data_IF_885109425920
#
_entry.id   IF_885109425920
#
_cell.length_a   1.000
_cell.length_b   1.000
_cell.length_c   1.000
_cell.angle_alpha   90.00
_cell.angle_beta   90.00
_cell.angle_gamma   90.00
#
_symmetry.space_group_name_H-M   'P 1'
#
loop_
_entity.id
_entity.type
_entity.pdbx_description
1 polymer ?
#
# COMPACT_ATOMS: atom_id res chain seq x y z
N UNK A 1 28.06 16.15 16.46
CA UNK A 1 27.38 14.19 16.36
C UNK A 1 28.34 14.57 14.54
N UNK A 2 28.98 13.31 14.69
CA UNK A 2 30.07 12.93 13.94
C UNK A 2 29.09 12.46 12.23
N UNK A 3 30.06 12.91 11.09
CA UNK A 3 29.19 12.76 9.77
C UNK A 3 28.22 10.95 10.08
N UNK A 4 29.57 9.93 10.46
CA UNK A 4 29.20 9.10 10.43
C UNK A 4 27.74 8.83 11.14
N UNK A 5 27.68 9.28 12.03
CA UNK A 5 26.54 9.29 13.11
C UNK A 5 25.17 10.12 12.17
N UNK A 6 24.99 10.39 11.17
CA UNK A 6 24.27 11.12 10.52
C UNK A 6 24.10 10.10 9.19
N UNK A 7 24.53 9.64 8.81
CA UNK A 7 24.07 9.02 7.85
C UNK A 7 24.17 7.16 8.30
N UNK A 8 24.55 6.91 9.08
CA UNK A 8 24.24 5.53 9.98
C UNK A 8 22.44 5.86 10.72
N UNK A 9 22.39 7.21 11.14
CA UNK A 9 20.82 7.72 12.06
C UNK A 9 19.68 7.69 10.48
N UNK A 10 20.40 8.02 9.91
CA UNK A 10 19.49 8.50 8.71
C UNK A 10 19.08 7.23 7.75
N UNK A 11 19.83 5.71 8.12
CA UNK A 11 19.43 4.34 7.27
C UNK A 11 19.10 4.02 8.29
N UNK A 12 19.17 4.10 9.72
CA UNK A 12 18.21 3.85 10.62
C UNK A 12 17.00 3.84 10.59
N UNK A 13 16.38 5.30 9.82
CA UNK A 13 14.98 5.44 9.88
C UNK A 13 14.20 4.36 9.22
N UNK A 14 13.35 3.69 9.70
CA UNK A 14 12.53 2.29 9.01
C UNK A 14 11.98 3.10 7.91
N UNK A 15 11.49 2.08 6.73
CA UNK A 15 10.84 2.46 5.72
C UNK A 15 9.21 3.30 6.49
N UNK A 16 9.01 4.50 5.54
CA UNK A 16 7.87 5.08 5.92
C UNK A 16 6.61 4.33 5.94
N UNK A 17 5.60 4.68 6.73
CA UNK A 17 4.38 3.77 6.91
C UNK A 17 3.83 2.92 5.45
N UNK A 18 4.20 3.70 4.02
CA UNK A 18 4.27 3.10 2.68
C UNK A 18 4.58 1.85 2.57
N UNK A 19 6.00 1.78 3.62
CA UNK A 19 6.63 0.71 3.00
C UNK A 19 8.19 1.43 1.75
N UNK A 20 7.98 2.52 1.43
CA UNK A 20 9.37 3.03 0.90
C UNK A 20 9.97 3.99 1.95
N UNK A 21 11.41 3.50 1.45
CA UNK A 21 12.68 2.99 1.97
C UNK A 21 13.00 5.33 1.81
N UNK A 22 13.55 5.70 2.50
CA UNK A 22 14.02 7.34 2.63
C UNK A 22 15.57 7.01 1.69
N UNK A 23 15.67 7.32 0.50
CA UNK A 23 17.13 7.54 -0.25
C UNK A 23 17.90 8.46 0.30
N UNK A 24 19.35 8.45 0.64
CA UNK A 24 20.23 9.48 1.31
C UNK A 24 20.96 9.59 0.10
N UNK A 25 21.29 11.16 0.10
CA UNK A 25 22.10 11.65 -1.11
C UNK A 25 23.42 11.99 -0.13
N UNK A 26 24.78 12.03 -0.35
CA UNK A 26 25.93 12.43 0.05
C UNK A 26 26.71 13.22 -1.17
N UNK A 27 26.97 14.75 -0.79
CA UNK A 27 27.93 15.39 -1.30
C UNK A 27 28.81 15.37 -0.94
N UNK A 28 30.09 15.08 -1.57
CA UNK A 28 31.99 15.34 -0.94
C UNK A 28 32.68 15.89 -2.20
N UNK A 29 32.93 17.27 -2.27
CA UNK A 29 33.43 18.09 -3.33
C UNK A 29 35.09 17.56 -3.28
N UNK A 30 35.40 16.79 -2.18
CA UNK A 30 36.73 16.07 -1.91
C UNK A 30 36.73 14.85 -2.24
N UNK A 31 37.08 14.76 -3.67
CA UNK A 31 36.83 12.90 -4.14
C UNK A 31 38.01 11.87 -3.16
N UNK A 32 39.03 12.88 -2.68
CA UNK A 32 40.06 11.90 -2.05
C UNK A 32 39.19 11.59 -0.51
N UNK A 33 38.66 12.47 0.57
CA UNK A 33 37.88 11.92 1.04
C UNK A 33 36.84 10.95 1.09
N UNK A 34 36.09 11.43 -0.27
CA UNK A 34 35.11 10.47 -0.49
C UNK A 34 35.35 8.93 -0.47
N UNK A 35 36.54 8.85 -1.37
CA UNK A 35 37.48 7.50 -1.32
C UNK A 35 37.92 6.97 -0.41
N UNK A 36 38.39 7.49 0.64
CA UNK A 36 38.95 7.11 1.73
C UNK A 36 37.95 6.31 2.63
N UNK A 37 36.80 7.35 2.72
CA UNK A 37 35.55 6.95 3.65
C UNK A 37 34.76 5.86 3.12
N UNK A 38 34.54 5.53 1.47
CA UNK A 38 34.14 4.01 1.02
C UNK A 38 35.23 3.42 1.40
N UNK A 39 36.55 3.09 1.29
CA UNK A 39 38.12 2.35 1.69
C UNK A 39 38.05 2.08 3.14
N UNK A 40 37.38 3.13 3.91
CA UNK A 40 37.13 2.20 5.56
C UNK A 40 36.17 1.63 5.73
N UNK A 41 35.16 1.63 4.93
CA UNK A 41 33.89 0.86 5.09
C UNK A 41 32.95 2.08 5.65
N UNK A 42 33.20 3.42 5.99
CA UNK A 42 32.36 4.34 6.65
C UNK A 42 31.41 4.58 5.80
N UNK A 43 31.24 4.84 4.35
CA UNK A 43 29.70 4.68 4.21
C UNK A 43 29.80 3.47 3.69
N UNK A 44 28.37 3.03 4.73
CA UNK A 44 28.02 1.80 4.36
C UNK A 44 27.29 1.50 2.79
N UNK A 45 27.74 0.17 2.11
CA UNK A 45 27.17 -0.24 0.75
C UNK A 45 25.69 -0.50 0.70
N UNK A 46 25.13 0.30 0.57
CA UNK A 46 23.52 0.77 0.45
C UNK A 46 23.14 0.82 -0.38
N UNK A 47 22.46 0.53 -1.05
CA UNK A 47 21.45 0.72 -2.64
C UNK A 47 20.72 2.39 -2.15
N UNK A 48 20.20 2.60 -0.84
CA UNK A 48 19.74 3.92 -0.62
C UNK A 48 20.56 4.16 -0.60
N UNK A 49 22.13 4.80 -0.61
CA UNK A 49 23.09 6.01 -0.60
C UNK A 49 23.53 6.90 -1.88
N UNK A 50 22.99 7.25 -2.82
CA UNK A 50 23.86 7.94 -3.84
C UNK A 50 24.85 8.86 -3.25
N UNK A 51 25.96 8.92 -3.80
CA UNK A 51 27.14 9.53 -3.63
C UNK A 51 27.59 9.85 -4.77
N UNK A 52 27.72 11.61 -4.78
CA UNK A 52 28.50 12.17 -5.41
C UNK A 52 29.73 13.11 -5.28
N UNK A 53 30.61 13.05 -5.79
CA UNK A 53 31.80 13.41 -5.36
C UNK A 53 32.87 14.39 -6.43
N UNK A 54 33.83 15.24 -5.98
CA UNK A 54 34.13 15.93 -6.65
C UNK A 54 33.56 17.53 -6.88
N UNK A 55 34.68 18.24 -7.10
CA UNK A 55 34.12 19.54 -7.94
C UNK A 55 32.81 19.75 -8.80
N UNK A 56 31.70 18.94 -9.08
CA UNK A 56 31.05 18.56 -9.89
C UNK A 56 29.97 18.11 -9.13
N UNK A 57 30.34 18.06 -7.75
CA UNK A 57 29.12 17.18 -7.28
C UNK A 57 27.43 17.68 -6.84
N UNK A 58 27.45 18.72 -6.71
CA UNK A 58 26.26 19.48 -7.10
C UNK A 58 25.58 19.51 -8.69
N UNK A 59 26.21 19.53 -9.49
CA UNK A 59 26.27 19.26 -11.19
C UNK A 59 25.52 18.13 -11.44
N UNK A 60 26.48 17.15 -10.83
CA UNK A 60 26.19 15.59 -11.28
C UNK A 60 24.59 15.13 -10.42
N UNK A 61 24.18 15.70 -9.08
CA UNK A 61 23.45 15.61 -8.52
C UNK A 61 22.27 16.11 -9.17
N UNK A 62 21.82 17.60 -9.58
CA UNK A 62 21.49 17.78 -10.65
C UNK A 62 20.78 16.97 -11.99
N UNK A 63 21.91 16.92 -12.76
CA UNK A 63 21.72 15.64 -13.65
C UNK A 63 21.02 14.60 -13.93
N UNK A 64 21.42 13.99 -12.00
CA UNK A 64 20.61 12.63 -11.71
C UNK A 64 19.00 12.89 -11.78
N UNK A 65 18.98 14.14 -11.45
CA UNK A 65 17.56 14.57 -11.27
C UNK A 65 16.64 15.11 -12.10
N UNK A 66 17.36 15.97 -13.36
CA UNK A 66 17.13 15.97 -14.46
C UNK A 66 16.70 15.00 -15.45
N UNK A 67 17.35 13.91 -15.10
CA UNK A 67 17.37 12.70 -16.02
C UNK A 67 16.18 11.92 -15.49
N UNK A 68 15.38 11.90 -13.91
CA UNK A 68 14.42 11.49 -13.13
C UNK A 68 13.21 12.69 -12.55
N UNK A 69 12.97 13.45 -13.57
CA UNK A 69 11.87 14.71 -13.07
C UNK A 69 10.46 13.78 -12.67
N UNK A 70 10.27 12.81 -12.97
CA UNK A 70 9.31 12.04 -12.74
C UNK A 70 9.24 11.60 -10.93
N UNK A 71 10.39 11.51 -10.29
CA UNK A 71 10.79 10.74 -9.26
C UNK A 71 10.52 11.74 -7.38
N UNK A 72 10.24 11.77 -6.87
CA UNK A 72 9.85 12.68 -5.50
C UNK A 72 11.74 12.94 -5.61
N UNK A 73 11.31 14.38 -5.57
CA UNK A 73 12.56 14.86 -5.08
C UNK A 73 13.26 14.74 -3.52
N UNK A 74 14.58 14.93 -3.44
CA UNK A 74 15.10 14.41 -1.56
C UNK A 74 14.36 15.31 -0.90
N UNK A 75 14.13 14.70 0.53
CA UNK A 75 13.58 15.37 1.50
C UNK A 75 15.32 15.33 2.98
N UNK A 76 16.30 14.89 2.03
CA UNK A 76 16.90 14.58 3.06
C UNK A 76 18.38 14.97 1.87
N UNK A 77 19.40 16.10 2.19
CA UNK A 77 21.12 15.98 1.24
C UNK A 77 21.51 16.61 2.00
N UNK A 78 23.00 15.74 2.36
CA UNK A 78 24.01 15.68 3.22
C UNK A 78 25.27 16.38 2.36
N UNK A 79 25.40 17.49 2.69
CA UNK A 79 26.87 18.25 2.51
C UNK A 79 28.01 17.81 2.86
N UNK A 80 28.77 17.35 2.93
CA UNK A 80 30.19 17.02 3.54
C UNK A 80 31.41 17.86 3.25
N UNK A 81 32.22 18.40 4.46
CA UNK A 81 33.56 19.19 3.68
C UNK A 81 33.64 20.54 5.11
N UNK A 82 34.49 21.62 4.15
CA UNK A 82 34.97 22.60 4.87
C UNK A 82 33.93 24.18 4.59
N UNK A 83 33.29 23.96 3.59
CA UNK A 83 32.62 25.03 2.99
C UNK A 83 31.00 24.42 2.82
N UNK A 84 30.51 23.86 3.86
CA UNK A 84 29.14 23.04 4.22
C UNK A 84 28.17 24.62 4.23
N UNK A 85 27.69 25.62 4.43
CA UNK A 85 27.18 26.75 3.59
C UNK A 85 27.16 27.13 2.62
N UNK A 86 28.06 27.09 1.99
CA UNK A 86 28.19 27.71 0.44
C UNK A 86 28.11 27.01 -0.16
N UNK A 87 28.39 25.27 -0.33
CA UNK A 87 27.67 24.06 -0.74
C UNK A 87 26.40 24.22 -0.82
N UNK A 88 25.69 24.31 0.47
CA UNK A 88 24.58 23.57 0.94
C UNK A 88 23.09 24.72 0.19
N UNK A 89 23.69 26.34 -0.17
CA UNK A 89 23.24 27.09 -1.19
C UNK A 89 23.44 26.64 -2.70
N UNK A 90 24.50 26.04 -2.79
CA UNK A 90 24.39 25.43 -4.25
C UNK A 90 23.96 24.91 -4.26
N UNK A 91 23.86 23.24 -3.83
CA UNK A 91 22.69 22.49 -3.90
C UNK A 91 21.20 22.59 -3.46
N UNK A 92 20.72 23.67 -2.73
CA UNK A 92 19.69 24.27 -2.74
C UNK A 92 18.79 25.17 -4.08
N UNK A 93 19.83 25.60 -4.73
CA UNK A 93 19.59 26.32 -5.66
C UNK A 93 19.51 25.37 -6.78
N UNK A 94 20.33 24.68 -7.08
CA UNK A 94 19.88 23.50 -8.11
C UNK A 94 18.83 22.69 -7.67
N UNK A 95 17.95 22.11 -6.41
CA UNK A 95 17.64 21.44 -6.21
C UNK A 95 15.82 22.69 -6.66
N UNK A 96 15.74 23.66 -6.18
CA UNK A 96 14.94 25.02 -6.54
C UNK A 96 14.97 24.35 -8.52
N UNK A 97 15.85 24.82 -8.62
CA UNK A 97 15.64 24.76 -10.44
C UNK A 97 15.08 23.18 -10.86
N UNK A 98 15.14 22.25 -10.21
CA UNK A 98 14.82 21.08 -10.79
C UNK A 98 13.01 21.04 -10.05
N UNK A 99 12.94 21.48 -8.82
CA UNK A 99 11.40 21.92 -8.41
C UNK A 99 10.67 22.46 -9.68
N UNK A 100 11.20 23.71 -10.24
CA UNK A 100 10.87 24.65 -10.91
C UNK A 100 10.35 23.65 -12.28
N UNK A 101 11.26 23.15 -12.86
CA UNK A 101 11.22 21.79 -13.91
C UNK A 101 10.52 21.26 -13.72
N UNK A 102 10.05 20.28 -12.88
CA UNK A 102 9.24 19.26 -12.35
C UNK A 102 7.60 19.96 -12.62
N UNK A 103 7.49 21.40 -11.88
CA UNK A 103 6.23 21.74 -11.86
C UNK A 103 5.56 22.23 -13.27
N UNK A 104 6.84 23.02 -14.08
CA UNK A 104 6.67 23.25 -15.66
C UNK A 104 6.33 21.94 -16.23
N UNK A 105 7.02 20.24 -16.22
CA UNK A 105 6.29 19.56 -16.53
C UNK A 105 4.99 18.70 -16.28
N UNK A 106 4.43 19.05 -14.95
CA UNK A 106 3.60 18.66 -14.66
C UNK A 106 2.09 19.78 -15.38
N UNK A 107 2.61 20.86 -15.22
CA UNK A 107 1.74 21.78 -15.80
C UNK A 107 1.46 21.45 -17.25
N UNK A 108 2.67 21.39 -17.81
CA UNK A 108 2.38 20.94 -19.29
C UNK A 108 1.91 20.02 -20.01
N UNK A 109 2.03 18.40 -19.04
CA UNK A 109 1.21 17.37 -18.98
C UNK A 109 -0.18 17.97 -19.05
N UNK A 110 -0.54 18.56 -17.90
CA UNK A 110 -1.75 18.27 -17.55
C UNK A 110 -2.49 19.42 -18.48
N UNK A 111 -2.08 20.53 -18.78
CA UNK A 111 -2.43 21.45 -20.20
C UNK A 111 -2.40 20.50 -21.24
N UNK A 112 -2.22 19.67 -21.80
CA UNK A 112 -2.34 18.64 -22.65
C UNK A 112 -3.23 17.42 -22.59
N UNK A 113 -2.97 17.30 -21.58
CA UNK A 113 -4.57 16.30 -20.87
C UNK A 113 -6.10 17.10 -21.03
N UNK A 114 -5.80 17.84 -20.43
CA UNK A 114 -7.07 18.54 -20.28
C UNK A 114 -7.64 19.45 -21.74
N UNK A 115 -7.03 19.61 -22.40
CA UNK A 115 -6.84 19.60 -24.30
C UNK A 115 -7.52 18.56 -24.83
N UNK A 116 -7.10 17.14 -24.69
CA UNK A 116 -7.31 16.20 -25.02
C UNK A 116 -8.93 15.59 -24.57
N UNK A 117 -9.23 15.79 -23.43
CA UNK A 117 -10.37 15.42 -22.50
C UNK A 117 -11.12 16.35 -22.79
N UNK A 118 -11.38 17.95 -23.38
CA UNK A 118 -12.33 18.81 -23.95
C UNK A 118 -12.69 18.75 -25.08
N UNK A 119 -11.94 17.65 -26.04
CA UNK A 119 -12.88 16.54 -27.00
C UNK A 119 -13.21 15.46 -27.55
N UNK A 120 -12.99 14.92 -25.85
CA UNK A 120 -13.94 13.93 -25.27
C UNK A 120 -14.87 13.58 -24.39
N UNK A 121 -16.25 13.87 -25.25
CA UNK A 121 -17.61 14.33 -24.30
C UNK A 121 -17.92 13.08 -23.91
N UNK A 122 -18.94 13.06 -23.30
CA UNK A 122 -19.99 11.75 -23.13
C UNK A 122 -20.01 10.75 -23.97
N UNK A 123 -20.81 11.84 -25.08
CA UNK A 123 -20.65 10.89 -26.83
C UNK A 123 -19.89 10.05 -27.19
N UNK A 124 -18.30 10.72 -27.05
CA UNK A 124 -17.41 9.89 -27.33
C UNK A 124 -16.96 9.29 -26.57
N UNK A 125 -17.07 8.75 -25.62
CA UNK A 125 -17.07 7.48 -24.37
C UNK A 125 -18.23 6.42 -24.97
N UNK A 126 -19.37 7.27 -25.22
CA UNK A 126 -20.51 6.02 -25.40
C UNK A 126 -20.00 5.59 -26.96
N UNK A 127 -19.76 6.21 -27.86
CA UNK A 127 -18.99 5.56 -28.74
C UNK A 127 -17.57 4.13 -28.36
N UNK A 128 -16.93 4.98 -27.78
CA UNK A 128 -15.67 4.48 -27.88
C UNK A 128 -15.75 3.17 -26.90
N UNK A 129 -16.44 3.01 -25.61
CA UNK A 129 -16.72 1.45 -24.84
C UNK A 129 -18.11 0.56 -25.91
N UNK A 130 -19.43 1.54 -27.04
CA UNK A 130 -19.55 0.59 -27.52
C UNK A 130 -18.28 -0.11 -28.59
N UNK A 131 -17.44 0.13 -29.23
CA UNK A 131 -16.47 -0.26 -29.90
C UNK A 131 -15.84 -1.33 -29.45
N UNK A 132 -15.24 -0.97 -28.03
CA UNK A 132 -15.25 -1.91 -27.03
C UNK A 132 -15.65 -3.67 -26.95
N UNK A 133 -16.99 -3.28 -26.50
CA UNK A 133 -18.24 -4.21 -26.81
C UNK A 133 -17.81 -5.08 -27.64
N UNK A 134 -18.08 -4.21 -28.74
CA UNK A 134 -18.08 -4.99 -30.70
C UNK A 134 -16.48 -5.66 -30.71
N UNK A 135 -15.62 -5.87 -29.53
CA UNK A 135 -14.50 -6.45 -29.81
C UNK A 135 -12.82 -5.41 -29.86
N UNK A 136 -13.50 -4.12 -30.00
CA UNK A 136 -11.91 -3.72 -30.25
C UNK A 136 -11.47 -3.52 -28.76
N UNK A 137 -10.23 -3.47 -28.69
CA UNK A 137 -9.14 -3.30 -27.67
C UNK A 137 -9.24 -2.23 -26.82
N UNK A 138 -9.46 -2.84 -25.17
CA UNK A 138 -9.71 -1.08 -24.69
C UNK A 138 -7.99 -1.54 -24.22
N UNK A 139 -7.38 0.04 -23.56
CA UNK A 139 -6.45 0.26 -23.28
C UNK A 139 -6.31 0.57 -21.74
N UNK A 140 -5.67 -0.42 -20.54
CA UNK A 140 -5.97 -0.55 -19.13
C UNK A 140 -4.88 -0.02 -18.50
N UNK A 141 -5.12 1.32 -17.75
CA UNK A 141 -3.97 1.31 -16.62
C UNK A 141 -4.39 1.37 -15.32
N UNK A 142 -4.02 0.11 -14.90
CA UNK A 142 -3.85 -0.74 -13.30
C UNK A 142 -3.01 0.31 -12.70
N UNK A 143 -3.56 1.31 -11.71
CA UNK A 143 -2.17 1.80 -10.84
C UNK A 143 -2.34 1.05 -9.31
N UNK A 144 -0.87 0.83 -8.80
CA UNK A 144 -0.62 0.07 -7.81
C UNK A 144 0.48 0.58 -7.04
N UNK A 145 0.62 0.21 -5.56
CA UNK A 145 2.10 0.24 -5.18
C UNK A 145 2.89 -0.43 -4.70
N UNK A 146 4.12 -0.50 -5.34
CA UNK A 146 4.92 -1.73 -5.07
C UNK A 146 5.30 -2.24 -3.60
N UNK A 147 4.97 -0.81 -3.12
CA UNK A 147 5.42 -1.28 -1.38
C UNK A 147 3.80 -2.10 -0.52
N UNK A 148 3.06 -2.34 -1.33
CA UNK A 148 2.12 -3.16 -1.00
C UNK A 148 2.35 -4.67 -0.93
N UNK A 149 2.04 -5.31 0.21
CA UNK A 149 2.19 -7.23 0.00
C UNK A 149 1.41 -7.93 -0.54
N UNK A 150 -0.15 -6.67 -0.90
CA UNK A 150 -1.05 -7.25 -1.69
C UNK A 150 -1.43 -7.20 -2.53
N UNK A 151 -1.74 -5.92 -2.79
CA UNK A 151 -2.30 -5.17 -3.89
C UNK A 151 -1.75 -4.66 -5.14
N UNK A 152 -0.07 -4.79 -4.93
CA UNK A 152 0.64 -5.47 -6.17
C UNK A 152 0.59 -6.37 -7.01
N UNK A 153 -0.19 -7.50 -6.17
CA UNK A 153 -0.02 -9.02 -7.07
C UNK A 153 -1.24 -8.71 -7.83
N UNK A 154 -2.51 -8.47 -6.76
CA UNK A 154 -3.81 -8.36 -7.40
C UNK A 154 -4.18 -7.55 -8.62
N UNK A 155 -2.76 -6.11 -8.78
CA UNK A 155 -2.85 -5.55 -9.96
C UNK A 155 -2.15 -6.16 -11.17
N UNK A 156 -0.92 -7.74 -10.49
CA UNK A 156 -0.82 -7.52 -11.80
C UNK A 156 -1.60 -8.81 -12.64
N UNK A 157 -2.10 -9.20 -11.29
CA UNK A 157 -3.32 -10.62 -12.04
C UNK A 157 -4.24 -9.70 -13.02
N UNK A 158 -4.63 -8.42 -12.68
CA UNK A 158 -6.05 -7.63 -13.21
C UNK A 158 -5.07 -7.54 -14.75
N UNK A 159 -4.03 -7.17 -14.96
CA UNK A 159 -3.32 -6.71 -15.99
C UNK A 159 -3.30 -7.75 -17.26
N UNK A 160 -2.61 -9.06 -16.67
CA UNK A 160 -2.95 -10.30 -17.49
C UNK A 160 -4.24 -10.74 -18.12
N UNK A 161 -5.27 -10.45 -16.68
CA UNK A 161 -6.52 -10.97 -17.07
C UNK A 161 -7.44 -9.93 -18.22
N UNK A 162 -6.99 -8.92 -18.50
CA UNK A 162 -6.92 -8.01 -19.43
C UNK A 162 -6.44 -7.98 -20.72
N UNK A 163 -5.15 -8.45 -20.69
CA UNK A 163 -4.29 -8.80 -21.54
C UNK A 163 -4.87 -10.68 -22.29
N UNK A 164 -5.17 -11.33 -21.14
CA UNK A 164 -5.90 -12.07 -22.04
C UNK A 164 -6.58 -12.18 -22.81
N UNK A 165 -8.05 -11.34 -22.31
CA UNK A 165 -9.36 -10.83 -23.34
C UNK A 165 -9.05 -9.96 -24.28
N UNK A 166 -7.19 -9.87 -24.37
CA UNK A 166 -7.41 -9.34 -25.86
C UNK A 166 -7.22 -7.65 -25.69
N UNK A 167 -7.11 -7.36 -24.62
CA UNK A 167 -6.77 -5.57 -24.29
C UNK A 167 -5.59 -5.29 -24.15
N UNK A 168 -5.26 -3.80 -23.82
CA UNK A 168 -3.86 -3.15 -23.98
C UNK A 168 -3.66 -2.86 -22.06
N UNK A 169 -3.11 -3.54 -21.40
CA UNK A 169 -3.30 -3.36 -20.13
C UNK A 169 -1.64 -3.31 -19.58
N UNK A 170 -1.45 -2.37 -18.58
CA UNK A 170 -0.20 -1.92 -18.19
C UNK A 170 -0.66 -1.70 -16.49
N UNK A 171 0.59 -1.67 -15.89
CA UNK A 171 0.87 -1.54 -14.42
C UNK A 171 1.33 -0.26 -14.67
N UNK A 172 0.91 0.70 -13.58
CA UNK A 172 1.83 1.87 -13.13
C UNK A 172 2.04 1.84 -12.00
N UNK A 173 3.13 1.77 -11.56
CA UNK A 173 3.89 1.64 -10.07
C UNK A 173 5.68 2.12 -10.14
N UNK A 174 5.91 2.48 -8.78
CA UNK A 174 6.75 3.08 -8.06
C UNK A 174 7.77 2.38 -9.40
N UNK A 175 9.29 3.17 -9.42
CA UNK A 175 10.38 2.58 -10.16
C UNK A 175 11.05 1.96 -9.67
N UNK A 176 11.55 2.35 -8.55
CA UNK A 176 12.50 1.95 -7.14
C UNK A 176 11.65 1.64 -5.90
N UNK A 177 12.44 0.85 -5.13
CA UNK A 177 11.83 0.56 -3.52
C UNK A 177 12.27 2.21 -2.85
N UNK A 178 12.63 3.40 -3.22
CA UNK A 178 13.06 4.54 -2.57
C UNK A 178 12.32 6.26 -3.15
N UNK A 179 11.31 5.25 -4.46
CA UNK A 179 10.77 6.24 -5.10
C UNK A 179 8.94 6.55 -4.53
N UNK A 180 8.64 7.54 -4.10
CA UNK A 180 7.22 7.05 -4.64
C UNK A 180 6.48 8.12 -5.97
N UNK A 181 5.17 7.22 -6.14
CA UNK A 181 4.73 8.19 -7.28
C UNK A 181 4.55 9.22 -7.31
N UNK A 182 4.86 9.93 -8.07
CA UNK A 182 4.35 11.41 -8.48
C UNK A 182 3.43 11.96 -9.82
N UNK A 183 2.71 12.87 -9.30
CA UNK A 183 1.75 13.49 -10.18
C UNK A 183 2.69 13.94 -11.76
N UNK A 184 3.74 14.02 -11.73
CA UNK A 184 4.60 14.26 -13.03
C UNK A 184 4.39 12.44 -13.53
N UNK A 185 4.82 11.87 -12.94
CA UNK A 185 4.79 10.19 -13.60
C UNK A 185 3.55 9.47 -14.23
N UNK A 186 2.63 9.94 -13.13
CA UNK A 186 1.21 9.72 -13.48
C UNK A 186 0.74 10.15 -14.77
N UNK A 187 0.72 10.98 -14.78
CA UNK A 187 -0.15 12.06 -15.98
C UNK A 187 0.66 12.07 -16.90
N UNK A 188 2.43 11.99 -17.32
CA UNK A 188 2.82 11.66 -18.53
C UNK A 188 2.71 10.04 -18.66
N UNK A 189 2.58 9.40 -18.11
CA UNK A 189 2.35 7.88 -18.33
C UNK A 189 0.94 7.92 -18.83
N UNK A 190 -0.27 8.30 -18.35
CA UNK A 190 -1.76 9.09 -18.62
C UNK A 190 -1.97 9.21 -20.46
N UNK A 191 -0.46 10.34 -20.26
CA UNK A 191 -0.62 10.97 -21.58
C UNK A 191 -0.03 10.18 -23.04
N UNK A 192 1.15 9.36 -22.58
CA UNK A 192 1.57 8.62 -23.43
C UNK A 192 1.15 7.24 -23.46
N UNK A 193 0.19 6.71 -22.32
CA UNK A 193 -0.48 5.27 -22.95
C UNK A 193 -1.84 5.45 -23.19
N UNK A 194 -2.58 7.18 -23.10
CA UNK A 194 -3.59 7.42 -23.22
C UNK A 194 -4.94 6.12 -23.31
N UNK A 195 -5.10 6.06 -21.72
CA UNK A 195 -5.96 4.71 -21.23
C UNK A 195 -7.21 5.14 -21.53
N UNK A 196 -7.82 4.11 -21.98
CA UNK A 196 -9.32 4.10 -21.88
C UNK A 196 -10.22 3.64 -20.77
N UNK A 197 -9.51 3.47 -19.87
CA UNK A 197 -9.90 3.36 -17.90
C UNK A 197 -8.29 3.39 -17.28
N UNK A 198 -8.51 4.01 -16.47
CA UNK A 198 -7.79 3.69 -15.16
C UNK A 198 -8.31 3.10 -13.86
N UNK A 199 -7.77 1.76 -13.38
CA UNK A 199 -8.33 1.17 -12.21
C UNK A 199 -7.45 1.64 -10.99
N UNK A 200 -7.70 1.83 -9.50
CA UNK A 200 -7.08 2.21 -8.65
C UNK A 200 -7.67 1.08 -7.36
N UNK A 201 -6.97 0.25 -6.87
CA UNK A 201 -7.48 -0.51 -5.98
C UNK A 201 -7.65 0.26 -4.62
N UNK A 202 -8.45 0.22 -4.03
CA UNK A 202 -8.93 0.82 -2.57
C UNK A 202 -8.89 2.43 -2.21
N UNK A 203 -8.44 3.04 -3.57
CA UNK A 203 -8.18 4.65 -3.44
C UNK A 203 -9.26 5.36 -4.40
N UNK A 204 -10.05 6.19 -4.15
CA UNK A 204 -11.10 6.81 -4.71
C UNK A 204 -10.43 7.61 -5.87
N UNK A 205 -10.29 8.56 -6.78
CA UNK A 205 -10.11 9.53 -7.78
C UNK A 205 -9.86 11.11 -6.71
N UNK A 206 -11.05 10.82 -5.76
CA UNK A 206 -11.15 12.17 -5.16
C UNK A 206 -9.92 12.40 -4.12
N UNK A 207 -8.96 11.29 -3.60
CA UNK A 207 -7.91 11.48 -2.77
C UNK A 207 -6.85 11.77 -3.63
N UNK A 208 -6.37 11.72 -4.77
CA UNK A 208 -5.32 11.95 -5.93
C UNK A 208 -5.40 12.90 -6.91
N UNK A 209 -6.68 13.73 -6.94
CA UNK A 209 -6.98 14.54 -7.92
C UNK A 209 -5.86 15.15 -8.64
N UNK A 210 -4.63 15.17 -8.30
CA UNK A 210 -3.25 15.72 -8.63
C UNK A 210 -2.96 14.90 -9.41
N UNK A 211 -3.06 13.25 -8.49
CA UNK A 211 -2.52 11.89 -9.86
C UNK A 211 -3.27 11.90 -11.25
N UNK A 212 -4.82 11.68 -10.90
CA UNK A 212 -5.78 11.63 -12.52
C UNK A 212 -6.55 12.44 -12.15
N UNK A 213 -6.31 13.24 -13.71
CA UNK A 213 -6.92 14.33 -13.89
C UNK A 213 -8.54 13.72 -14.33
N UNK A 214 -9.41 14.93 -13.89
CA UNK A 214 -11.11 14.81 -14.40
C UNK A 214 -11.09 14.27 -15.70
N UNK A 215 -12.07 13.10 -16.12
CA UNK A 215 -12.46 13.22 -17.86
C UNK A 215 -11.67 12.04 -18.18
N UNK A 216 -10.76 11.03 -17.20
CA UNK A 216 -10.78 9.50 -17.78
C UNK A 216 -11.94 9.31 -17.12
N UNK A 217 -12.48 7.51 -17.71
CA UNK A 217 -12.94 6.66 -16.57
C UNK A 217 -12.08 6.12 -15.94
N UNK A 218 -12.98 6.59 -14.31
CA UNK A 218 -11.82 5.93 -13.04
C UNK A 218 -12.47 4.86 -12.38
N UNK A 219 -12.25 4.15 -12.07
CA UNK A 219 -12.58 2.57 -11.34
C UNK A 219 -11.85 2.72 -9.87
N UNK A 220 -12.44 2.89 -8.51
CA UNK A 220 -11.76 2.59 -7.43
C UNK A 220 -12.10 1.05 -7.25
N UNK A 221 -11.47 -0.25 -7.26
CA UNK A 221 -11.70 -1.48 -7.41
C UNK A 221 -11.33 -1.64 -5.89
N UNK A 222 -12.77 -1.57 -4.94
CA UNK A 222 -12.43 -1.79 -3.17
C UNK A 222 -12.33 -3.41 -2.98
N UNK A 223 -11.36 -4.14 -2.23
CA UNK A 223 -10.70 -5.22 -1.80
C UNK A 223 -11.25 -5.14 -0.65
N UNK A 224 -11.12 -4.09 0.64
CA UNK A 224 -11.03 -4.00 1.64
C UNK A 224 -11.55 -2.70 2.49
N UNK A 225 -12.11 -2.37 3.51
CA UNK A 225 -12.62 -1.30 4.08
C UNK A 225 -11.63 -0.80 4.87
N UNK A 226 -11.28 0.34 4.03
CA UNK A 226 -9.64 0.98 4.89
C UNK A 226 -10.76 2.38 5.24
N UNK A 227 -10.17 3.00 5.84
CA UNK A 227 -10.56 4.15 7.63
C UNK A 227 -10.52 5.57 6.30
N UNK A 228 -9.52 5.93 4.92
CA UNK A 228 -10.09 6.88 4.35
C UNK A 228 -11.54 6.62 3.09
N UNK A 229 -11.99 5.38 2.96
CA UNK A 229 -13.28 4.98 2.23
C UNK A 229 -14.47 5.91 2.97
N UNK A 230 -14.58 5.81 4.42
CA UNK A 230 -15.33 6.11 5.17
C UNK A 230 -15.28 7.65 5.38
N UNK A 231 -14.14 8.23 4.69
CA UNK A 231 -14.06 9.97 5.21
C UNK A 231 -14.89 10.76 4.22
N UNK A 232 -15.10 12.01 4.51
CA UNK A 232 -15.74 12.99 3.76
C UNK A 232 -15.07 13.21 2.45
N UNK A 233 -15.43 12.52 1.25
CA UNK A 233 -14.94 12.80 0.15
C UNK A 233 -16.14 13.53 -0.86
N UNK A 234 -15.13 14.55 -1.29
CA UNK A 234 -15.84 15.33 -2.51
C UNK A 234 -16.82 14.33 -3.63
N UNK A 235 -17.97 14.85 -3.79
CA UNK A 235 -18.53 13.69 -5.11
C UNK A 235 -18.31 13.37 -5.84
N UNK A 236 -18.17 12.01 -6.65
CA UNK A 236 -17.50 11.79 -8.01
C UNK A 236 -18.06 12.14 -8.71
N UNK A 237 -17.01 12.44 -9.70
CA UNK A 237 -17.40 12.85 -11.40
C UNK A 237 -18.60 11.59 -12.06
N UNK A 238 -18.96 12.39 -13.21
CA UNK A 238 -19.92 11.39 -14.02
C UNK A 238 -19.13 10.10 -14.90
N UNK A 239 -17.80 10.08 -14.32
CA UNK A 239 -16.84 9.08 -15.24
C UNK A 239 -15.90 8.64 -14.02
N UNK A 240 -16.86 8.56 -12.73
CA UNK A 240 -15.98 7.91 -11.40
C UNK A 240 -17.05 6.82 -11.30
N UNK A 241 -15.43 5.56 -10.89
CA UNK A 241 -16.87 4.43 -10.44
C UNK A 241 -16.35 3.42 -9.73
N UNK A 242 -17.09 2.64 -8.98
CA UNK A 242 -16.65 1.74 -7.66
C UNK A 242 -16.97 0.60 -8.17
N UNK A 243 -16.00 -0.33 -8.28
CA UNK A 243 -16.07 -1.91 -8.14
C UNK A 243 -15.90 -2.52 -7.04
N UNK A 244 -16.42 -3.35 -6.52
CA UNK A 244 -15.60 -4.31 -5.45
C UNK A 244 -16.89 -4.81 -4.53
N UNK A 245 -16.19 -5.15 -3.38
CA UNK A 245 -16.62 -4.88 -1.74
C UNK A 245 -17.95 -3.55 -1.62
N UNK A 246 -19.00 -3.32 -1.91
CA UNK A 246 -19.94 -2.36 -1.68
C UNK A 246 -20.35 -2.29 -0.13
N UNK A 247 -19.70 -0.90 1.04
CA UNK A 247 -20.03 -1.39 2.12
C UNK A 247 -21.27 -0.70 1.97
N UNK A 248 -22.37 -1.18 2.99
CA UNK A 248 -23.52 -0.49 3.13
C UNK A 248 -23.43 1.12 4.05
N UNK A 249 -23.05 2.25 4.06
CA UNK A 249 -22.55 3.03 4.65
C UNK A 249 -23.99 4.17 3.74
N UNK A 250 -24.82 4.69 4.55
CA UNK A 250 -25.20 5.73 3.35
C UNK A 250 -24.70 6.81 2.96
N UNK A 251 -23.53 7.25 3.21
CA UNK A 251 -23.25 8.38 3.06
C UNK A 251 -22.34 8.58 1.77
N UNK A 252 -21.27 7.36 1.56
CA UNK A 252 -20.19 6.85 0.27
C UNK A 252 -20.76 6.78 -0.80
N UNK A 253 -21.13 5.56 -0.57
CA UNK A 253 -21.84 4.35 -1.55
C UNK A 253 -23.07 4.92 -2.09
N UNK A 254 -23.84 5.77 -2.07
CA UNK A 254 -25.33 6.59 -2.57
C UNK A 254 -24.83 7.75 -2.77
N UNK A 255 -23.89 8.34 -2.77
CA UNK A 255 -23.54 9.36 -3.73
C UNK A 255 -22.86 9.04 -5.25
N UNK A 256 -22.86 7.40 -5.53
CA UNK A 256 -23.23 7.51 -6.85
C UNK A 256 -24.16 6.87 -7.60
N UNK A 257 -24.76 7.25 -8.39
CA UNK A 257 -25.55 6.29 -9.27
C UNK A 257 -25.40 5.32 -9.45
N UNK A 258 -26.60 4.25 -9.09
CA UNK A 258 -26.67 2.79 -9.71
C UNK A 258 -25.69 2.28 -10.18
N UNK A 259 -25.69 2.60 -11.69
CA UNK A 259 -24.99 2.29 -12.96
C UNK A 259 -23.75 2.33 -12.77
N UNK A 260 -23.09 3.17 -11.67
CA UNK A 260 -21.30 3.66 -11.38
C UNK A 260 -21.06 2.17 -10.32
N UNK A 261 -22.06 1.93 -9.64
CA UNK A 261 -21.55 0.44 -8.65
C UNK A 261 -21.39 -0.45 -9.18
N UNK A 262 -20.33 -1.11 -9.04
CA UNK A 262 -20.77 -2.51 -9.57
C UNK A 262 -19.91 -4.01 -8.51
N UNK A 263 -20.87 -4.51 -7.25
CA UNK A 263 -20.49 -5.55 -7.04
C UNK A 263 -19.73 -6.34 -7.55
N UNK A 264 -18.36 -6.37 -6.80
CA UNK A 264 -17.23 -7.31 -8.15
C UNK A 264 -16.62 -7.94 -6.94
N UNK A 265 -16.96 -9.77 -6.80
CA UNK A 265 -15.28 -10.20 -6.08
C UNK A 265 -14.10 -9.56 -5.76
N UNK A 266 -13.29 -9.98 -4.87
CA UNK A 266 -11.48 -10.18 -5.43
C UNK A 266 -11.66 -11.62 -5.66
N UNK A 267 -11.15 -11.59 -7.09
CA UNK A 267 -10.92 -13.23 -7.77
C UNK A 267 -9.78 -13.43 -7.45
N UNK A 268 -9.21 -14.87 -7.35
CA UNK A 268 -7.62 -15.09 -7.77
C UNK A 268 -7.37 -15.12 -8.79
N UNK A 269 -6.29 -15.33 -9.83
CA UNK A 269 -6.04 -15.84 -11.27
C UNK A 269 -6.11 -17.38 -11.01
N UNK A 270 -6.54 -17.82 -11.73
CA UNK A 270 -7.00 -19.10 -12.54
C UNK A 270 -5.72 -19.94 -13.31
N UNK A 271 -5.07 -18.96 -13.89
CA UNK A 271 -4.08 -18.94 -14.48
C UNK A 271 -2.86 -19.60 -13.63
N UNK A 272 -2.48 -18.45 -12.87
CA UNK A 272 -1.58 -18.85 -11.43
C UNK A 272 -1.62 -19.53 -10.39
N UNK A 273 -3.11 -19.99 -9.88
CA UNK A 273 -3.70 -20.78 -9.17
C UNK A 273 -4.64 -21.71 -9.56
N UNK A 274 -4.00 -23.02 -10.14
CA UNK A 274 -4.26 -23.84 -11.01
C UNK A 274 -4.34 -25.50 -9.81
N UNK A 275 -4.90 -26.36 -10.74
CA UNK A 275 -4.72 -27.80 -10.09
C UNK A 275 -3.73 -28.50 -10.71
N UNK A 276 -2.71 -27.99 -11.57
CA UNK A 276 -1.29 -28.58 -12.20
C UNK A 276 -0.80 -29.19 -10.87
N UNK A 277 0.04 -29.82 -10.59
CA UNK A 277 0.80 -30.48 -10.33
C UNK A 277 1.78 -28.90 -10.23
N UNK A 278 2.63 -28.67 -9.10
CA UNK A 278 3.91 -27.48 -8.79
C UNK A 278 5.27 -28.71 -9.21
N UNK A 279 6.40 -27.94 -9.58
CA UNK A 279 7.76 -28.54 -9.63
C UNK A 279 7.93 -29.59 -7.87
N UNK A 280 8.25 -30.74 -8.33
CA UNK A 280 8.82 -31.58 -7.16
C UNK A 280 9.10 -31.55 -5.90
N UNK A 281 10.21 -30.16 -6.17
CA UNK A 281 11.14 -29.54 -5.14
C UNK A 281 10.60 -28.51 -4.39
N UNK A 282 9.71 -27.96 -5.08
CA UNK A 282 8.57 -27.09 -4.17
C UNK A 282 7.60 -27.65 -4.10
N UNK A 283 6.95 -28.74 -4.11
CA UNK A 283 6.25 -29.75 -3.40
C UNK A 283 6.26 -30.27 -2.15
N UNK A 284 8.01 -31.07 -2.33
CA UNK A 284 8.70 -31.46 -1.17
C UNK A 284 8.87 -30.19 -0.05
N UNK A 285 9.15 -29.12 -0.62
CA UNK A 285 9.51 -27.96 0.41
C UNK A 285 8.59 -27.76 1.34
N UNK A 286 6.93 -27.60 0.52
CA UNK A 286 6.18 -26.96 1.41
C UNK A 286 5.43 -28.08 2.15
N UNK A 287 5.42 -29.39 1.77
CA UNK A 287 4.81 -30.37 2.20
C UNK A 287 4.16 -30.23 3.79
N UNK A 288 3.00 -30.59 3.90
CA UNK A 288 2.95 -30.98 5.32
C UNK A 288 1.65 -31.19 5.27
N UNK A 289 0.89 -31.66 6.71
CA UNK A 289 -0.41 -32.09 6.88
C UNK A 289 -1.05 -31.25 6.94
N UNK A 290 -1.04 -29.85 7.88
CA UNK A 290 -1.73 -28.75 7.98
C UNK A 290 -1.25 -27.60 7.67
N UNK A 291 -1.11 -26.67 6.45
CA UNK A 291 -0.97 -25.48 6.63
C UNK A 291 -1.94 -24.37 6.99
N UNK A 292 -1.43 -22.89 7.58
CA UNK A 292 -2.14 -21.81 7.72
C UNK A 292 -0.92 -21.20 7.22
N UNK A 293 -1.36 -19.93 6.17
CA UNK A 293 -0.95 -18.85 5.91
C UNK A 293 -1.46 -17.65 5.97
N UNK A 294 -0.78 -16.48 6.73
CA UNK A 294 -0.92 -14.83 7.56
C UNK A 294 0.11 -14.61 7.89
N UNK A 295 -0.38 -13.33 7.64
CA UNK A 295 0.77 -11.96 8.41
C UNK A 295 0.46 -11.29 9.90
N UNK A 296 -0.58 -12.32 9.98
CA UNK A 296 -1.31 -11.58 11.18
C UNK A 296 -0.83 -12.12 12.43
N UNK A 297 0.68 -12.55 12.66
CA UNK A 297 1.28 -12.81 14.07
C UNK A 297 1.59 -12.20 15.25
N UNK A 298 0.50 -10.91 14.93
CA UNK A 298 0.81 -9.86 16.15
C UNK A 298 -0.20 -10.70 17.18
N UNK A 299 -0.15 -10.89 18.61
CA UNK A 299 -0.94 -11.23 19.26
C UNK A 299 -2.41 -10.57 19.60
N UNK A 300 -3.20 -10.74 20.07
CA UNK A 300 -4.77 -9.80 20.65
C UNK A 300 -3.93 -8.81 21.49
N UNK A 301 -3.01 -9.14 22.64
CA UNK A 301 -2.23 -8.26 23.66
C UNK A 301 -1.82 -7.31 23.18
N UNK A 302 -0.38 -7.30 22.66
CA UNK A 302 -0.08 -6.82 21.19
C UNK A 302 -0.72 -5.82 20.92
N UNK A 303 -1.39 -6.13 19.88
CA UNK A 303 -2.74 -5.25 18.96
C UNK A 303 -3.40 -4.32 20.06
N UNK A 304 -3.88 -4.90 20.81
CA UNK A 304 -4.64 -4.13 22.01
C UNK A 304 -4.11 -2.82 22.68
N UNK A 305 -2.61 -3.24 23.21
CA UNK A 305 -1.65 -2.46 23.90
C UNK A 305 -1.32 -1.23 22.79
N UNK A 306 -1.10 -1.81 21.46
CA UNK A 306 -0.69 -0.71 20.76
C UNK A 306 -1.82 0.43 19.83
N UNK A 307 -2.67 -0.64 19.53
CA UNK A 307 -3.89 0.55 19.18
C UNK A 307 -4.39 1.17 19.93
N UNK A 308 -4.64 0.92 21.96
CA UNK A 308 -4.65 1.59 22.59
C UNK A 308 -4.04 3.42 23.19
N UNK A 309 -2.53 2.77 22.99
CA UNK A 309 -1.16 3.64 23.08
C UNK A 309 -1.74 5.04 21.85
N UNK A 310 -2.53 5.23 21.07
CA UNK A 310 -2.75 5.83 20.37
C UNK A 310 -3.74 6.87 20.47
N UNK A 311 -4.16 6.25 21.68
CA UNK A 311 -5.61 7.60 22.56
C UNK A 311 -4.73 7.87 24.13
N UNK A 312 -5.06 8.98 24.23
CA UNK A 312 -4.75 9.84 25.90
C UNK A 312 -4.93 8.96 26.66
N UNK A 313 -4.40 8.95 27.52
CA UNK A 313 -4.65 8.06 29.02
C UNK A 313 -6.21 7.78 29.65
N UNK A 314 -6.73 8.62 29.64
CA UNK A 314 -8.55 8.88 29.78
C UNK A 314 -9.27 8.02 29.09
N UNK A 315 -8.98 8.08 27.50
CA UNK A 315 -9.82 7.36 26.77
C UNK A 315 -9.51 5.86 26.72
N UNK A 316 -7.90 5.04 27.29
CA UNK A 316 -7.74 4.02 27.54
C UNK A 316 -8.77 2.98 27.79
N UNK A 317 -9.31 3.63 29.30
CA UNK A 317 -9.81 2.55 30.11
C UNK A 317 -11.20 2.37 29.71
N UNK A 318 -11.76 3.04 28.61
CA UNK A 318 -12.69 2.36 27.71
C UNK A 318 -12.37 1.14 26.73
N UNK A 319 -11.41 1.21 26.00
CA UNK A 319 -10.82 0.04 24.93
C UNK A 319 -10.57 -1.08 26.25
N UNK A 320 -10.05 -0.95 27.47
CA UNK A 320 -9.65 -2.40 28.10
C UNK A 320 -10.74 -2.56 28.29
N UNK A 321 -12.21 -2.67 28.88
CA UNK A 321 -13.51 -2.19 28.55
C UNK A 321 -13.95 -3.33 27.63
N UNK A 322 -13.93 -2.66 26.44
CA UNK A 322 -14.70 -2.90 25.27
C UNK A 322 -13.48 -4.37 24.89
N UNK A 323 -12.50 -4.45 25.05
CA UNK A 323 -11.61 -5.61 24.82
C UNK A 323 -12.32 -6.95 26.04
N UNK A 324 -12.49 -6.77 27.12
CA UNK A 324 -13.07 -7.72 28.02
C UNK A 324 -14.41 -8.31 27.46
N UNK A 325 -15.39 -7.46 27.09
CA UNK A 325 -16.27 -8.10 26.04
C UNK A 325 -16.19 -8.28 24.72
N UNK A 326 -15.13 -8.07 23.94
CA UNK A 326 -14.74 -8.82 22.58
C UNK A 326 -14.37 -10.34 22.73
N UNK A 327 -13.22 -10.53 24.35
CA UNK A 327 -12.66 -11.82 25.09
C UNK A 327 -14.12 -12.61 25.26
N UNK A 328 -14.64 -11.78 25.64
CA UNK A 328 -16.28 -12.82 26.66
C UNK A 328 -16.58 -12.98 25.47
N UNK A 329 -17.29 -12.36 24.37
CA UNK A 329 -17.97 -13.06 23.53
C UNK A 329 -17.28 -13.91 22.15
N UNK A 330 -16.08 -13.51 22.31
CA UNK A 330 -15.05 -14.77 21.73
C UNK A 330 -14.60 -15.89 22.17
N UNK A 331 -15.06 -15.96 23.55
CA UNK A 331 -14.71 -17.67 24.04
C UNK A 331 -15.86 -18.64 23.62
N UNK A 332 -16.86 -17.81 23.17
CA UNK A 332 -18.38 -18.60 22.98
C UNK A 332 -18.16 -18.82 21.65
N UNK A 333 -17.38 -18.05 20.78
CA UNK A 333 -17.65 -18.16 19.19
C UNK A 333 -18.32 -19.50 18.43
N UNK A 334 -17.79 -20.52 19.13
CA UNK A 334 -17.65 -21.99 18.48
C UNK A 334 -18.98 -22.55 18.90
N UNK A 335 -20.08 -21.69 19.72
CA UNK A 335 -21.35 -21.92 19.86
C UNK A 335 -22.67 -21.57 19.14
N UNK A 336 -21.78 -20.04 18.46
CA UNK A 336 -22.60 -18.73 18.15
C UNK A 336 -22.22 -17.77 17.11
N UNK A 337 -22.89 -17.32 16.39
CA UNK A 337 -22.24 -16.32 15.57
C UNK A 337 -22.37 -15.06 16.65
N UNK A 338 -21.61 -14.41 16.69
CA UNK A 338 -21.13 -13.36 17.84
C UNK A 338 -21.36 -12.07 17.44
N UNK A 339 -22.05 -11.80 16.41
CA UNK A 339 -22.01 -10.36 16.08
C UNK A 339 -23.18 -9.62 16.83
N UNK A 340 -23.85 -9.98 17.64
CA UNK A 340 -24.96 -9.10 18.33
C UNK A 340 -24.12 -8.41 19.52
N UNK A 341 -23.01 -9.38 19.95
CA UNK A 341 -22.43 -9.48 21.12
C UNK A 341 -21.09 -8.39 20.80
N UNK A 342 -20.84 -8.24 19.66
CA UNK A 342 -19.58 -7.11 19.32
C UNK A 342 -20.65 -6.03 18.78
N UNK A 343 -21.35 -6.18 18.23
CA UNK A 343 -22.34 -4.81 18.24
C UNK A 343 -22.71 -4.19 19.49
N UNK A 344 -22.78 -4.66 20.41
CA UNK A 344 -23.04 -4.32 22.03
C UNK A 344 -21.52 -3.74 22.57
N UNK A 345 -20.80 -4.23 22.75
CA UNK A 345 -19.22 -3.95 22.56
C UNK A 345 -18.74 -2.83 21.89
N UNK A 346 -19.53 -2.38 20.71
CA UNK A 346 -18.89 -0.96 19.95
C UNK A 346 -19.81 -0.49 20.56
N UNK A 347 -21.20 -0.51 21.08
CA UNK A 347 -21.71 0.62 21.00
C UNK A 347 -21.53 1.19 22.58
N UNK A 348 -21.08 -0.03 23.44
CA UNK A 348 -20.45 0.29 24.82
C UNK A 348 -19.29 1.69 24.62
N UNK A 349 -18.16 1.02 23.59
CA UNK A 349 -17.14 1.90 23.50
C UNK A 349 -17.74 2.80 22.81
N UNK A 350 -18.65 3.60 22.22
CA UNK A 350 -18.58 4.63 21.46
C UNK A 350 -19.34 5.59 22.55
N UNK A 351 -20.06 4.95 23.34
CA UNK A 351 -20.67 5.70 24.00
C UNK A 351 -20.10 6.10 25.20
N UNK A 352 -18.85 5.21 25.55
CA UNK A 352 -17.70 5.75 26.16
C UNK A 352 -16.45 7.01 26.00
N UNK A 353 -16.88 6.77 24.88
CA UNK A 353 -16.03 7.81 24.26
C UNK A 353 -16.75 9.33 23.32
N UNK A 354 -17.99 9.06 23.81
CA UNK A 354 -18.77 10.31 23.40
C UNK A 354 -19.45 10.12 21.82
N UNK A 355 -19.32 9.34 20.83
CA UNK A 355 -19.62 9.52 19.87
C UNK A 355 -20.65 8.02 19.01
N UNK A 356 -21.16 7.76 19.80
CA UNK A 356 -22.41 7.01 19.39
C UNK A 356 -23.37 7.39 18.38
N UNK A 357 -23.69 8.53 18.23
CA UNK A 357 -24.47 9.32 17.34
C UNK A 357 -23.20 9.35 16.12
N UNK A 358 -22.09 9.19 15.82
CA UNK A 358 -21.19 9.36 14.98
C UNK A 358 -21.33 8.13 13.98
N UNK A 359 -21.95 7.92 13.16
CA UNK A 359 -21.83 6.58 12.31
C UNK A 359 -20.45 6.37 11.87
N UNK A 360 -19.71 7.49 10.90
CA UNK A 360 -18.71 7.21 10.61
C UNK A 360 -17.15 6.25 11.82
N UNK A 361 -17.75 7.42 12.80
CA UNK A 361 -16.40 6.78 14.15
C UNK A 361 -17.05 5.12 14.59
N UNK A 362 -18.16 5.05 14.31
CA UNK A 362 -18.46 3.86 14.90
C UNK A 362 -17.89 2.86 13.49
N UNK A 363 -18.45 2.99 12.60
CA UNK A 363 -17.89 2.08 11.60
C UNK A 363 -16.48 2.02 11.19
N UNK A 364 -15.20 3.03 12.30
CA UNK A 364 -13.96 3.24 12.30
C UNK A 364 -13.86 2.11 13.34
N UNK A 365 -14.70 2.35 14.71
CA UNK A 365 -14.31 1.39 15.57
C UNK A 365 -14.22 0.16 15.15
N UNK A 366 -15.80 -0.45 14.57
CA UNK A 366 -15.93 -1.80 14.00
C UNK A 366 -14.81 -2.48 13.36
N UNK A 367 -14.08 -1.61 12.24
CA UNK A 367 -13.19 -2.25 11.44
C UNK A 367 -11.82 -1.92 11.45
N UNK A 368 -11.32 -0.89 12.41
CA UNK A 368 -10.15 -0.60 13.10
C UNK A 368 -9.79 -1.25 13.84
N UNK A 369 -10.82 -1.51 15.03
CA UNK A 369 -10.36 -1.92 16.47
C UNK A 369 -10.93 -3.30 16.73
N UNK A 370 -12.65 -3.86 16.89
CA UNK A 370 -13.52 -4.61 17.08
C UNK A 370 -12.76 -5.89 16.22
N UNK A 371 -13.59 -5.74 14.69
CA UNK A 371 -12.98 -7.03 14.27
C UNK A 371 -11.93 -6.96 13.94
N UNK A 372 -10.57 -6.40 13.60
CA UNK A 372 -9.29 -6.66 14.05
C UNK A 372 -8.76 -7.59 14.76
N UNK A 373 -9.47 -7.42 16.38
CA UNK A 373 -9.40 -7.81 17.80
C UNK A 373 -9.94 -9.55 17.47
N UNK A 374 -11.19 -9.38 17.39
CA UNK A 374 -11.72 -10.61 17.50
C UNK A 374 -11.46 -11.71 16.39
N UNK A 375 -11.14 -11.21 14.98
CA UNK A 375 -10.01 -11.94 14.06
C UNK A 375 -8.62 -12.79 14.89
N UNK A 376 -8.00 -12.09 15.46
CA UNK A 376 -6.55 -12.24 15.91
C UNK A 376 -7.50 -13.18 17.01
N UNK A 377 -7.91 -13.02 18.11
CA UNK A 377 -8.26 -14.02 18.72
C UNK A 377 -8.88 -15.42 18.15
N UNK A 378 -9.69 -15.17 17.36
CA UNK A 378 -10.39 -16.38 17.17
C UNK A 378 -9.15 -17.21 15.74
N UNK A 379 -8.06 -16.48 15.28
CA UNK A 379 -7.39 -17.14 14.67
C UNK A 379 -6.47 -17.88 15.42
N UNK A 380 -5.91 -17.08 16.66
CA UNK A 380 -5.02 -17.59 17.45
C UNK A 380 -5.30 -18.36 18.16
N UNK A 381 -5.97 -18.75 18.79
CA UNK A 381 -7.38 -20.02 19.61
C UNK A 381 -7.08 -21.35 18.65
N UNK A 382 -7.52 -21.23 17.50
CA UNK A 382 -7.79 -21.69 15.99
C UNK A 382 -6.69 -22.52 15.95
N UNK A 383 -5.32 -21.94 15.92
CA UNK A 383 -3.81 -22.55 15.97
C UNK A 383 -3.04 -23.45 17.00
N UNK A 384 -3.80 -22.54 17.85
CA UNK A 384 -3.39 -23.33 19.02
C UNK A 384 -4.34 -24.42 19.21
N UNK A 385 -5.61 -24.56 18.88
CA UNK A 385 -6.18 -26.00 18.74
C UNK A 385 -5.49 -27.25 17.59
N UNK A 386 -5.15 -26.41 16.15
CA UNK A 386 -4.43 -27.29 15.66
C UNK A 386 -2.87 -27.83 16.18
N UNK A 387 -2.26 -26.63 16.37
CA UNK A 387 -1.05 -27.21 17.11
C UNK A 387 -1.42 -28.32 18.29
N UNK A 388 -2.24 -28.17 19.01
CA UNK A 388 -2.81 -29.47 19.54
C UNK A 388 -2.50 -30.55 19.38
N UNK A 389 -3.65 -30.60 18.37
CA UNK A 389 -4.20 -31.79 17.33
C UNK A 389 -2.78 -32.48 16.53
N UNK A 390 -2.31 -31.56 15.83
CA UNK A 390 -0.88 -31.64 15.43
C UNK A 390 0.09 -32.69 16.28
N UNK A 391 0.67 -32.50 17.42
CA UNK A 391 0.97 -32.66 18.12
C UNK A 391 0.35 -34.01 18.71
N UNK A 392 -0.56 -34.19 18.99
CA UNK A 392 -1.56 -35.68 19.45
C UNK A 392 -1.49 -36.72 18.45
N UNK A 393 -1.62 -36.35 17.05
CA UNK A 393 -1.15 -37.27 15.56
C UNK A 393 -0.14 -37.25 15.26
N UNK A 394 0.80 -36.27 15.75
CA UNK A 394 2.18 -36.75 15.41
C UNK A 394 2.02 -36.20 13.22
N UNK A 395 1.19 -34.73 13.78
CA UNK A 395 1.19 -34.08 11.99
C UNK A 395 2.02 -33.12 11.82
N UNK A 396 2.30 -33.07 10.80
CA UNK A 396 3.32 -31.97 10.18
C UNK A 396 2.44 -30.48 10.06
N UNK A 397 2.76 -29.35 11.27
CA UNK A 397 1.56 -28.57 10.96
C UNK A 397 2.73 -27.02 10.58
N UNK A 398 2.84 -25.97 10.09
CA UNK A 398 3.26 -25.17 9.75
C UNK A 398 2.04 -23.95 9.14
N UNK A 399 2.95 -23.00 10.31
CA UNK A 399 2.45 -21.54 9.81
C UNK A 399 3.21 -20.45 9.31
N UNK A 400 3.00 -19.78 7.99
CA UNK A 400 3.23 -19.52 6.62
C UNK A 400 2.87 -17.71 7.33
N UNK A 401 4.11 -16.75 6.93
CA UNK A 401 3.77 -15.49 6.91
C UNK A 401 4.75 -14.53 7.86
N UNK A 402 4.78 -13.59 8.29
CA UNK A 402 5.97 -12.68 8.83
C UNK A 402 5.64 -13.00 10.42
N UNK A 403 6.94 -12.91 10.76
CA UNK A 403 6.48 -12.80 12.49
C UNK A 403 6.21 -13.43 13.30
N UNK A 404 5.90 -15.13 12.74
CA UNK A 404 5.46 -16.10 13.21
C UNK A 404 6.75 -16.71 14.12
N UNK A 405 7.69 -16.75 13.81
CA UNK A 405 9.06 -16.84 14.85
C UNK A 405 9.05 -16.59 16.11
N UNK A 406 8.58 -14.76 16.26
CA UNK A 406 8.46 -14.12 17.30
C UNK A 406 7.10 -14.67 17.96
N UNK A 407 6.46 -15.14 17.64
CA UNK A 407 5.15 -15.50 18.59
C UNK A 407 5.15 -16.12 19.87
N UNK A 408 5.01 -16.23 20.67
CA UNK A 408 4.85 -16.90 21.66
C UNK A 408 4.94 -18.26 22.22
N UNK A 409 3.68 -18.80 21.73
CA UNK A 409 3.30 -20.25 21.93
C UNK A 409 3.84 -20.89 20.59
N UNK A 410 3.07 -19.87 19.38
CA UNK A 410 2.94 -20.94 18.01
C UNK A 410 4.41 -20.57 16.74
N UNK A 411 5.71 -19.74 17.80
CA UNK A 411 6.95 -20.04 16.84
C UNK A 411 7.10 -21.62 16.49
N UNK A 412 7.18 -22.69 17.45
CA UNK A 412 7.71 -23.63 16.66
C UNK A 412 7.46 -24.43 15.44
N UNK A 413 5.87 -23.93 14.88
CA UNK A 413 5.51 -23.92 13.64
C UNK A 413 5.55 -23.08 12.56
N UNK A 414 6.48 -21.97 13.22
CA UNK A 414 6.73 -20.87 11.87
C UNK A 414 7.59 -21.46 10.85
N UNK A 415 6.77 -21.25 9.28
CA UNK A 415 7.76 -21.47 8.50
C UNK A 415 7.95 -20.62 7.44
N UNK A 416 8.16 -19.79 8.26
CA UNK A 416 8.09 -17.97 6.80
C UNK A 416 7.52 -17.59 5.92
N UNK A 417 7.64 -16.64 5.71
CA UNK A 417 6.88 -16.26 4.28
C UNK A 417 6.57 -16.84 3.28
N UNK A 418 5.61 -16.66 2.70
CA UNK A 418 5.56 -17.73 0.97
C UNK A 418 5.41 -16.32 -0.20
N UNK A 419 6.14 -17.02 -0.97
CA UNK A 419 6.25 -15.94 -2.11
C UNK A 419 4.89 -16.46 -2.79
N UNK A 420 4.23 -15.19 -3.86
CA UNK A 420 2.97 -14.83 -4.36
C UNK A 420 3.71 -15.93 -5.50
N UNK A 421 2.78 -17.01 -6.17
CA UNK A 421 2.72 -18.26 -7.07
C UNK A 421 2.75 -19.60 -6.77
N UNK A 422 3.46 -20.09 -7.30
CA UNK A 422 3.65 -21.81 -6.76
C UNK A 422 3.61 -21.98 -5.26
N UNK A 423 4.63 -21.09 -4.72
CA UNK A 423 4.64 -21.17 -3.71
C UNK A 423 3.59 -21.02 -2.48
N UNK A 424 2.65 -20.43 -2.99
CA UNK A 424 1.08 -20.72 -2.39
C UNK A 424 0.28 -21.81 -2.88
N UNK A 425 0.21 -22.36 -3.73
CA UNK A 425 -0.03 -23.27 -4.61
C UNK A 425 0.05 -24.59 -4.71
#
# INVERSE_FOLDING_TARGET
MDRIDLVEQALRHPPDASGCSIPVFVLEPDATRARAATASGTLPDSPRVHLFTGPACVGDLADHFRTRLDCRLPTHVMASGRHTEALAREVAAALGAIVEMQSRAVQTCRARLEARWNQRTMAWWSERYAAINGGAPARVLVVTSRFSTFVQHAAADLVDAFAHLGHEARSLMEPDDFTSITPHLCLRTIDAFDPDLIVVINYPRAMHRELFPEGWPHVCWVQDAMPHQFAELPPPGPLDFIAGHLYDTPDAADALPAGARLPFPVPVSERKFHPTPVAPDVAGRFACDIAYVSHTSQTPDAFHREFAAHFDAARRPAFDICRARVEEAMSAWHLAVQHDALVEARTGLAAALNCAHDPRTCDLLWHQYIHPLSERLLRHQTLEWAAAIAGAHALDFRIYGNGWHQHPTLHPYAAGPLAHGDDLR
#
